data_IF_491756976267
#
_entry.id   IF_491756976267
#
_cell.length_a   1.000
_cell.length_b   1.000
_cell.length_c   1.000
_cell.angle_alpha   90.00
_cell.angle_beta   90.00
_cell.angle_gamma   90.00
#
_symmetry.space_group_name_H-M   'P 1'
#
loop_
_entity.id
_entity.type
_entity.pdbx_description
1 polymer ?
#
# COMPACT_ATOMS: atom_id res chain seq x y z
N UNK A 1 -6.47 22.89 -4.03
CA UNK A 1 -5.86 21.59 -4.55
C UNK A 1 -5.91 20.12 -3.39
N UNK A 2 -6.51 19.10 -3.22
CA UNK A 2 -6.78 18.56 -2.08
C UNK A 2 -5.36 17.42 -2.68
N UNK A 3 -4.72 17.35 -2.43
CA UNK A 3 -3.62 15.86 -2.50
C UNK A 3 -4.31 14.76 -2.05
N UNK A 4 -4.70 13.73 -2.36
CA UNK A 4 -5.27 12.31 -2.24
C UNK A 4 -4.26 11.12 -2.02
N UNK A 5 -3.37 10.79 -1.46
CA UNK A 5 -2.50 9.33 -1.27
C UNK A 5 -3.51 8.13 -1.45
N UNK A 6 -2.98 7.24 -2.34
CA UNK A 6 -3.59 6.19 -2.55
C UNK A 6 -2.51 5.16 -2.41
N UNK A 7 -2.15 4.22 -0.83
CA UNK A 7 -1.35 3.31 -1.01
C UNK A 7 -2.20 1.92 -1.24
N UNK A 8 -1.29 0.91 -1.92
CA UNK A 8 -1.27 -0.35 -1.71
C UNK A 8 -0.45 -1.26 -1.10
N UNK A 9 -1.08 -1.82 0.15
CA UNK A 9 -0.02 -2.95 0.80
C UNK A 9 -0.09 -3.95 0.18
N UNK A 10 0.64 -4.67 -0.07
CA UNK A 10 0.42 -6.56 -0.88
C UNK A 10 0.98 -7.36 0.29
N UNK A 11 0.53 -8.37 0.57
CA UNK A 11 1.16 -9.20 1.80
C UNK A 11 1.24 -10.83 1.18
N UNK A 12 1.62 -11.40 1.49
CA UNK A 12 1.49 -13.34 1.37
C UNK A 12 0.08 -13.61 2.36
N UNK A 13 -0.25 -14.86 2.20
CA UNK A 13 -1.12 -15.51 3.10
C UNK A 13 -0.30 -16.35 4.49
N UNK A 14 1.00 -15.14 4.52
CA UNK A 14 1.52 -16.43 5.43
C UNK A 14 1.60 -15.91 7.31
N UNK A 15 0.48 -15.27 7.13
CA UNK A 15 0.55 -14.88 8.59
C UNK A 15 1.21 -13.86 9.30
N UNK A 16 2.63 -13.71 8.41
CA UNK A 16 3.32 -12.91 9.07
C UNK A 16 2.90 -11.56 8.44
N UNK A 17 2.44 -10.64 8.80
CA UNK A 17 3.02 -8.84 7.77
C UNK A 17 4.05 -8.62 8.65
N UNK A 18 4.77 -8.14 7.26
CA UNK A 18 5.90 -7.41 7.03
C UNK A 18 5.83 -5.74 7.20
N UNK A 19 4.54 -5.57 7.05
CA UNK A 19 4.43 -4.11 7.05
C UNK A 19 3.32 -3.39 8.27
N UNK A 20 3.56 -2.31 9.02
CA UNK A 20 2.74 -2.09 9.68
C UNK A 20 2.13 -0.68 9.33
N UNK A 21 0.88 -0.68 8.90
CA UNK A 21 -0.21 0.29 8.75
C UNK A 21 -0.29 1.23 9.39
N UNK A 22 0.11 1.30 10.47
CA UNK A 22 0.13 2.30 11.50
C UNK A 22 1.31 3.38 11.37
N UNK A 23 2.77 2.62 11.12
CA UNK A 23 3.69 3.04 11.05
C UNK A 23 3.71 3.95 9.60
N UNK A 24 3.07 3.45 8.52
CA UNK A 24 3.17 4.40 7.13
C UNK A 24 2.07 5.57 7.34
N UNK A 25 1.21 5.20 8.57
CA UNK A 25 0.20 6.11 8.75
C UNK A 25 0.90 7.96 9.52
N UNK A 26 1.57 7.28 10.21
CA UNK A 26 1.99 8.29 11.18
C UNK A 26 3.57 9.17 9.81
N UNK A 27 3.80 8.63 9.24
CA UNK A 27 4.61 8.47 8.15
C UNK A 27 4.39 9.83 6.86
N UNK A 28 3.29 9.77 6.56
CA UNK A 28 2.50 9.96 5.73
C UNK A 28 1.30 11.26 5.95
N UNK A 29 1.18 11.55 7.38
CA UNK A 29 0.35 12.56 7.95
C UNK A 29 0.69 14.16 7.36
N UNK A 30 1.86 14.15 6.82
CA UNK A 30 2.49 15.15 6.68
C UNK A 30 2.83 15.32 4.71
N UNK A 31 1.71 14.65 4.29
CA UNK A 31 1.62 14.86 2.58
C UNK A 31 0.17 15.10 2.34
N UNK A 32 -0.60 14.66 2.74
CA UNK A 32 -2.17 15.32 2.33
C UNK A 32 -2.86 15.00 4.17
N UNK A 33 -4.64 15.30 3.22
CA UNK A 33 -5.33 15.36 4.37
C UNK A 33 -5.97 13.99 4.13
N UNK A 34 -5.96 13.15 3.15
CA UNK A 34 -6.70 12.06 2.72
C UNK A 34 -5.67 11.13 1.78
N UNK A 35 -5.36 10.11 2.99
CA UNK A 35 -4.11 9.07 3.04
C UNK A 35 -4.94 7.59 3.37
N UNK A 36 -5.74 7.18 1.69
CA UNK A 36 -6.53 5.76 2.12
C UNK A 36 -5.10 4.56 1.59
N UNK A 37 -5.34 3.39 2.79
CA UNK A 37 -4.54 2.72 2.44
C UNK A 37 -5.08 1.14 2.34
N UNK A 38 -5.02 1.15 1.40
CA UNK A 38 -5.57 -0.65 0.64
C UNK A 38 -4.31 -2.02 0.69
N UNK A 39 -5.36 -2.92 1.54
CA UNK A 39 -4.48 -3.66 1.64
C UNK A 39 -4.58 -5.09 0.91
N UNK A 40 -4.16 -5.94 0.24
CA UNK A 40 -4.16 -6.59 -0.56
C UNK A 40 -3.48 -8.20 0.14
N UNK A 41 -3.98 -9.06 -0.23
CA UNK A 41 -3.15 -10.33 0.38
C UNK A 41 -3.32 -11.50 -0.67
N UNK A 42 -1.71 -11.77 -1.37
CA UNK A 42 -1.91 -13.01 -2.77
C UNK A 42 -1.31 -14.08 -1.77
N UNK A 43 -1.89 -15.21 -2.65
CA UNK A 43 -1.27 -16.55 -2.20
C UNK A 43 -0.31 -16.52 -2.67
N UNK A 44 0.32 -17.33 -1.87
CA UNK A 44 1.95 -17.60 -1.72
C UNK A 44 2.18 -19.36 -2.85
N UNK A 45 2.17 -19.23 -4.13
CA UNK A 45 2.44 -20.46 -5.46
C UNK A 45 4.40 -20.24 -4.77
N UNK A 46 4.43 -20.65 -4.48
CA UNK A 46 5.57 -21.24 -4.37
C UNK A 46 7.00 -21.89 -5.06
N UNK A 47 6.37 -21.73 -6.65
CA UNK A 47 6.99 -22.03 -8.02
C UNK A 47 7.39 -20.85 -8.62
N UNK A 48 6.65 -19.85 -8.38
CA UNK A 48 7.22 -18.58 -9.07
C UNK A 48 7.81 -17.52 -8.34
N UNK A 49 9.70 -17.61 -8.91
CA UNK A 49 10.45 -16.75 -7.75
C UNK A 49 9.84 -14.93 -8.48
N UNK A 50 9.33 -14.42 -9.66
CA UNK A 50 8.97 -13.41 -9.75
C UNK A 50 7.61 -12.88 -8.85
N UNK A 51 7.00 -14.08 -8.49
CA UNK A 51 5.83 -13.00 -6.94
C UNK A 51 6.60 -12.05 -5.79
N UNK A 52 7.31 -12.36 -5.73
CA UNK A 52 8.19 -11.80 -4.67
C UNK A 52 8.61 -10.29 -5.21
N UNK A 53 8.12 -9.69 -6.47
CA UNK A 53 8.10 -8.47 -7.10
C UNK A 53 7.00 -7.71 -6.65
N UNK A 54 6.08 -8.44 -6.67
CA UNK A 54 4.61 -7.88 -6.36
C UNK A 54 4.58 -7.49 -4.48
N UNK A 55 5.04 -8.24 -3.99
CA UNK A 55 4.85 -8.28 -2.26
C UNK A 55 5.87 -6.96 -1.43
N UNK A 56 4.77 -6.12 -1.28
CA UNK A 56 5.89 -4.75 -1.02
C UNK A 56 4.68 -3.14 -0.45
N UNK A 57 5.39 -1.95 -0.30
CA UNK A 57 4.55 -0.92 -0.66
C UNK A 57 4.60 -0.23 -1.85
N UNK A 58 2.95 0.16 -2.51
CA UNK A 58 3.00 0.99 -3.59
C UNK A 58 2.13 1.87 -3.18
N UNK A 59 3.12 2.96 -3.71
CA UNK A 59 2.40 4.54 -3.96
C UNK A 59 1.80 4.46 -5.38
N UNK A 60 1.02 5.01 -5.39
CA UNK A 60 -0.35 5.32 -6.50
C UNK A 60 -0.76 7.14 -6.13
N UNK A 61 0.05 7.91 -7.56
CA UNK A 61 -0.14 9.09 -6.87
C UNK A 61 -1.70 9.78 -7.97
N UNK A 62 -2.90 10.22 -7.43
CA UNK A 62 -3.58 10.67 -8.61
C UNK A 62 -3.87 12.57 -8.07
N UNK A 63 -3.80 12.99 -9.05
CA UNK A 63 -4.21 14.41 -9.46
C UNK A 63 -5.71 14.20 -9.04
N UNK A 64 -6.40 15.25 -8.07
CA UNK A 64 -7.94 15.11 -7.52
C UNK A 64 -8.49 16.97 -8.08
N UNK A 65 -9.36 16.79 -9.43
CA UNK A 65 -9.78 17.99 -9.08
C UNK A 65 -11.02 17.85 -8.35
N UNK A 66 -11.31 19.23 -7.50
CA UNK A 66 -12.23 19.66 -7.01
C UNK A 66 -13.87 19.64 -8.11
N UNK A 67 -14.70 19.28 -7.79
CA UNK A 67 -15.86 19.18 -7.95
C UNK A 67 -17.06 20.25 -7.19
#
# INVERSE_FOLDING_TARGET
MRKRVEILIVEDYSGNPKINEQEIKRSLNHIGDDVVITKLHVPQWTENEDEKDVIGVHVIVREVAET
#
